data_IF_251134173775
#
_entry.id   IF_251134173775
#
_cell.length_a   1.000
_cell.length_b   1.000
_cell.length_c   1.000
_cell.angle_alpha   90.00
_cell.angle_beta   90.00
_cell.angle_gamma   90.00
#
_symmetry.space_group_name_H-M   'P 1'
#
loop_
_entity.id
_entity.type
_entity.pdbx_description
1 polymer ?
#
# COMPACT_ATOMS: atom_id res chain seq x y z
N UNK A 1 -15.20 10.36 34.35
CA UNK A 1 -14.96 8.52 33.82
C UNK A 1 -14.87 8.44 32.50
N UNK A 2 -14.50 9.94 31.54
CA UNK A 2 -13.97 10.15 30.43
C UNK A 2 -12.56 10.43 29.81
N UNK A 3 -12.17 10.90 30.67
CA UNK A 3 -10.74 11.41 31.01
C UNK A 3 -9.59 10.59 31.24
N UNK A 4 -9.57 9.14 30.63
CA UNK A 4 -8.62 8.86 31.03
C UNK A 4 -7.45 8.19 30.35
N UNK A 5 -6.03 8.88 30.75
CA UNK A 5 -5.28 9.11 29.28
C UNK A 5 -4.70 7.45 28.69
N UNK A 6 -5.09 6.61 29.29
CA UNK A 6 -4.36 5.51 28.59
C UNK A 6 -5.37 4.76 27.79
N UNK A 7 -7.01 5.20 27.55
CA UNK A 7 -7.53 4.96 26.35
C UNK A 7 -6.77 5.27 25.50
N UNK A 8 -5.86 6.38 25.31
CA UNK A 8 -5.43 6.50 23.84
C UNK A 8 -4.53 5.84 23.46
N UNK A 9 -3.89 5.02 24.22
CA UNK A 9 -3.02 4.13 23.56
C UNK A 9 -3.42 3.01 22.39
N UNK A 10 -4.53 3.06 21.83
CA UNK A 10 -4.71 2.49 20.84
C UNK A 10 -4.68 2.95 19.78
N UNK A 11 -4.37 4.61 19.28
CA UNK A 11 -4.01 5.14 18.14
C UNK A 11 -2.58 4.76 17.29
N UNK A 12 -1.64 4.09 17.90
CA UNK A 12 -0.39 3.67 17.44
C UNK A 12 -0.46 2.40 17.27
N UNK A 13 -1.13 1.32 17.77
CA UNK A 13 -1.65 -0.19 17.32
C UNK A 13 -2.23 0.27 16.50
N UNK A 14 -3.22 0.99 15.98
CA UNK A 14 -4.37 1.04 14.92
C UNK A 14 -3.81 1.32 13.31
N UNK A 15 -2.40 1.84 13.49
CA UNK A 15 -1.38 2.30 12.22
C UNK A 15 -0.25 1.27 11.50
N UNK A 16 0.00 0.19 12.36
CA UNK A 16 0.78 -0.73 11.98
C UNK A 16 -0.09 -2.19 11.43
N UNK A 17 -0.12 -1.89 10.15
CA UNK A 17 -0.70 -2.95 9.43
C UNK A 17 0.08 -4.37 9.96
N UNK A 18 -0.50 -5.71 10.10
CA UNK A 18 0.16 -7.13 10.45
C UNK A 18 -0.47 -7.68 9.39
N UNK A 19 -0.90 -7.50 8.05
CA UNK A 19 -1.32 -8.42 7.31
C UNK A 19 -0.66 -8.14 6.18
N UNK A 20 0.29 -8.83 4.90
CA UNK A 20 0.89 -9.01 4.07
C UNK A 20 -0.03 -7.58 2.94
N UNK A 21 -1.03 -8.58 2.43
CA UNK A 21 -1.80 -7.79 1.64
C UNK A 21 -2.87 -7.11 1.82
N UNK A 22 -3.13 -6.26 3.42
CA UNK A 22 -4.47 -5.69 3.83
C UNK A 22 -4.34 -4.14 3.33
N UNK A 23 -4.83 -4.11 2.07
CA UNK A 23 -5.04 -2.16 1.87
C UNK A 23 -3.69 -2.24 0.21
N UNK A 24 -3.00 -3.29 0.64
CA UNK A 24 -2.12 -3.45 -0.77
C UNK A 24 -2.85 -4.50 -2.01
N UNK A 25 -3.44 -5.42 -1.63
CA UNK A 25 -3.86 -6.09 -2.55
C UNK A 25 -5.32 -5.54 -3.63
N UNK A 26 -5.47 -5.60 -4.31
CA UNK A 26 -6.97 -5.59 -4.77
C UNK A 26 -7.93 -6.13 -5.47
N UNK A 27 -9.32 -5.86 -5.67
CA UNK A 27 -10.21 -6.59 -6.17
C UNK A 27 -9.95 -6.80 -7.41
N UNK A 28 -10.37 -7.95 -7.99
CA UNK A 28 -10.18 -7.93 -9.55
C UNK A 28 -11.61 -7.74 -9.82
N UNK A 29 -12.52 -7.88 -9.46
CA UNK A 29 -13.97 -7.23 -10.02
C UNK A 29 -13.91 -5.65 -9.65
N UNK A 30 -13.58 -4.96 -8.94
CA UNK A 30 -14.05 -3.79 -8.56
C UNK A 30 -13.01 -2.90 -8.61
N UNK A 31 -11.57 -3.62 -8.37
CA UNK A 31 -10.24 -2.46 -8.20
C UNK A 31 -10.48 -2.13 -7.06
N UNK A 32 -11.50 -2.00 -6.27
CA UNK A 32 -10.85 -1.50 -4.27
C UNK A 32 -9.96 -2.60 -3.47
N UNK A 33 -9.45 -1.40 -2.82
CA UNK A 33 -8.34 -2.20 -2.05
C UNK A 33 -9.31 -3.61 -0.99
N UNK A 34 -8.52 -4.32 -0.53
CA UNK A 34 -9.13 -5.46 0.15
C UNK A 34 -8.43 -5.30 1.69
N UNK A 35 -9.22 -5.48 2.60
CA UNK A 35 -8.58 -4.76 4.35
C UNK A 35 -8.91 -6.10 5.12
N UNK A 36 -8.01 -6.66 5.56
CA UNK A 36 -8.24 -8.06 7.08
C UNK A 36 -9.62 -7.78 7.47
N UNK A 37 -10.06 -9.21 7.71
CA UNK A 37 -11.37 -9.10 8.40
C UNK A 37 -10.58 -10.48 9.40
N UNK A 38 -10.89 -10.91 10.71
CA UNK A 38 -10.37 -11.67 11.57
C UNK A 38 -8.87 -12.07 10.36
N UNK A 39 -8.98 -13.85 9.63
CA UNK A 39 -8.19 -14.58 9.34
C UNK A 39 -8.40 -14.54 7.97
N UNK A 40 -8.60 -13.55 7.33
CA UNK A 40 -9.31 -13.52 5.88
C UNK A 40 -9.18 -11.80 5.06
N UNK A 41 -8.83 -11.66 4.08
CA UNK A 41 -8.68 -10.36 3.00
C UNK A 41 -10.78 -11.00 2.52
N UNK A 42 -11.21 -9.18 2.59
CA UNK A 42 -12.33 -8.97 2.23
C UNK A 42 -12.20 -8.10 1.71
N UNK A 43 -13.45 -7.62 0.27
CA UNK A 43 -13.63 -6.74 -0.48
C UNK A 43 -14.94 -6.31 0.09
N UNK A 44 -15.29 -4.79 0.83
CA UNK A 44 -16.12 -4.14 1.20
C UNK A 44 -17.25 -4.22 0.52
N UNK A 45 -16.62 -3.73 -1.15
CA UNK A 45 -17.69 -3.28 -2.49
C UNK A 45 -18.25 -4.51 -2.59
N UNK A 46 -17.93 -5.82 -3.09
CA UNK A 46 -18.08 -6.71 -3.79
C UNK A 46 -18.51 -7.82 -2.73
N UNK A 47 -18.02 -7.87 -1.55
CA UNK A 47 -18.04 -9.39 -0.72
C UNK A 47 -17.42 -10.31 -1.07
N UNK A 48 -16.06 -10.16 -2.12
CA UNK A 48 -14.69 -11.01 -1.91
C UNK A 48 -14.46 -11.57 -0.93
N UNK A 49 -14.06 -12.71 -0.99
CA UNK A 49 -13.49 -13.26 0.69
C UNK A 49 -12.74 -13.95 0.19
N UNK A 50 -11.12 -13.81 0.99
CA UNK A 50 -10.25 -14.76 0.61
C UNK A 50 -9.09 -14.61 2.26
N UNK A 51 -8.82 -16.22 2.06
CA UNK A 51 -7.81 -16.41 3.31
C UNK A 51 -6.37 -15.89 2.97
N UNK A 52 -5.43 -15.80 4.27
CA UNK A 52 -3.85 -15.26 4.18
C UNK A 52 -2.82 -16.42 3.20
N UNK A 53 -3.58 -17.66 3.03
CA UNK A 53 -2.96 -18.52 2.12
C UNK A 53 -2.40 -17.82 1.19
N UNK A 54 -3.20 -16.69 0.56
CA UNK A 54 -2.97 -16.42 -1.05
C UNK A 54 -1.26 -15.20 -0.68
N UNK A 55 -0.83 -14.87 0.50
CA UNK A 55 0.22 -14.54 1.20
C UNK A 55 1.62 -15.17 0.96
N UNK A 56 1.31 -16.56 0.73
CA UNK A 56 2.37 -17.68 0.80
C UNK A 56 2.76 -17.39 -0.60
N UNK A 57 1.32 -17.42 -1.40
CA UNK A 57 1.56 -18.07 -3.03
C UNK A 57 2.13 -16.40 -3.34
N UNK A 58 2.22 -15.27 -2.99
CA UNK A 58 2.42 -14.36 -3.07
C UNK A 58 3.99 -13.71 -2.89
N UNK A 59 4.13 -14.40 -1.83
CA UNK A 59 5.98 -14.18 -1.33
C UNK A 59 6.51 -15.05 -2.06
N UNK A 60 6.33 -16.43 -2.40
CA UNK A 60 6.93 -16.84 -3.61
C UNK A 60 7.30 -16.71 -4.83
N UNK A 61 6.32 -15.98 -5.44
CA UNK A 61 6.26 -15.36 -6.72
C UNK A 61 6.97 -14.36 -6.79
N UNK A 62 7.16 -13.76 -5.52
CA UNK A 62 8.04 -12.55 -5.23
C UNK A 62 9.67 -12.70 -5.13
N UNK A 63 9.92 -13.35 -3.92
CA UNK A 63 11.13 -14.08 -4.73
C UNK A 63 11.36 -14.34 -5.37
N UNK A 64 10.93 -15.78 -6.21
CA UNK A 64 11.14 -15.89 -7.99
C UNK A 64 11.38 -14.97 -8.54
N UNK A 65 10.72 -14.07 -8.63
CA UNK A 65 11.27 -12.49 -9.33
C UNK A 65 12.06 -11.81 -8.66
N UNK A 66 12.61 -11.58 -7.61
CA UNK A 66 13.57 -11.23 -6.84
C UNK A 66 15.18 -11.88 -7.39
N UNK A 67 15.00 -13.47 -7.66
CA UNK A 67 16.31 -14.25 -8.09
C UNK A 67 16.39 -14.20 -9.49
N UNK A 68 15.44 -13.22 -9.67
CA UNK A 68 16.49 -12.90 -11.08
C UNK A 68 17.69 -12.09 -11.82
N UNK A 69 18.21 -12.18 -12.82
CA UNK A 69 19.30 -11.30 -13.02
C UNK A 69 18.67 -10.01 -14.10
N UNK A 70 17.37 -9.94 -14.19
CA UNK A 70 17.03 -8.67 -14.58
C UNK A 70 16.40 -8.36 -13.89
N UNK A 71 16.79 -7.84 -12.67
CA UNK A 71 15.58 -6.78 -11.64
C UNK A 71 16.31 -6.14 -11.80
N UNK A 72 17.26 -5.43 -12.03
CA UNK A 72 17.65 -4.05 -12.01
C UNK A 72 17.37 -3.52 -13.30
N UNK A 73 16.87 -4.27 -14.34
CA UNK A 73 16.58 -3.04 -15.49
C UNK A 73 15.23 -2.88 -15.17
N UNK A 74 14.13 -3.64 -14.50
CA UNK A 74 13.15 -3.38 -14.42
C UNK A 74 12.57 -1.98 -12.82
N UNK A 75 13.49 -2.21 -12.34
CA UNK A 75 13.45 -0.92 -11.25
C UNK A 75 13.16 0.07 -12.18
N UNK A 76 12.30 1.24 -11.91
CA UNK A 76 12.52 2.57 -11.69
C UNK A 76 14.29 3.36 -11.17
N UNK A 77 14.49 3.43 -11.95
CA UNK A 77 16.06 5.03 -10.97
C UNK A 77 15.54 5.90 -10.67
N UNK A 78 15.29 5.36 -8.91
CA UNK A 78 15.30 6.76 -8.19
C UNK A 78 15.88 8.09 -8.80
N UNK A 79 16.17 9.02 -9.57
CA UNK A 79 16.52 10.32 -9.36
C UNK A 79 16.05 11.06 -8.06
N UNK A 80 17.56 11.37 -7.11
CA UNK A 80 17.01 12.21 -6.33
C UNK A 80 16.32 13.29 -6.51
N UNK A 81 16.46 14.24 -7.66
CA UNK A 81 15.97 15.13 -7.91
C UNK A 81 14.20 14.95 -8.24
N UNK A 82 13.70 13.67 -8.85
CA UNK A 82 12.35 13.12 -8.94
C UNK A 82 11.47 12.84 -7.67
N UNK A 83 12.53 12.41 -6.51
CA UNK A 83 11.98 12.46 -5.21
C UNK A 83 11.83 13.80 -4.04
N UNK A 84 12.58 14.40 -4.73
CA UNK A 84 12.68 15.85 -4.00
C UNK A 84 11.48 16.65 -4.61
N UNK A 85 11.42 16.46 -5.96
CA UNK A 85 10.07 17.16 -6.49
C UNK A 85 8.72 16.71 -6.27
N UNK A 86 8.62 15.21 -6.36
CA UNK A 86 7.58 14.98 -5.11
C UNK A 86 7.27 15.36 -4.52
N UNK A 87 8.30 15.78 -3.28
CA UNK A 87 8.17 15.92 -1.88
C UNK A 87 7.53 17.01 -1.86
N UNK A 88 8.14 18.40 -2.48
CA UNK A 88 7.71 19.43 -2.66
C UNK A 88 6.38 19.79 -3.33
N UNK A 89 5.70 18.87 -4.24
CA UNK A 89 4.67 18.75 -4.82
C UNK A 89 3.60 18.44 -3.56
N UNK A 90 3.58 17.40 -2.65
CA UNK A 90 3.18 16.77 -1.51
C UNK A 90 3.09 17.61 -0.59
N UNK A 91 4.11 18.73 -0.59
CA UNK A 91 4.19 19.48 0.85
C UNK A 91 2.99 20.84 0.31
N UNK A 92 3.55 21.09 -0.93
CA UNK A 92 2.28 22.32 -1.45
C UNK A 92 0.87 21.80 -1.58
N UNK A 93 0.63 20.59 -1.81
CA UNK A 93 -1.28 20.28 -1.93
C UNK A 93 -1.61 20.17 -0.39
N UNK A 94 -0.42 19.71 0.64
CA UNK A 94 -1.03 18.99 2.08
C UNK A 94 -1.07 21.01 2.41
N UNK A 95 -0.58 22.02 2.02
CA UNK A 95 -0.65 22.73 2.54
C UNK A 95 -2.28 23.93 2.29
N UNK A 96 -2.08 23.59 1.06
CA UNK A 96 -3.02 24.16 0.75
C UNK A 96 -4.45 23.01 1.12
N UNK A 97 -4.55 21.93 0.81
CA UNK A 97 -5.92 21.53 2.40
C UNK A 97 -5.98 21.83 3.49
N UNK A 98 -4.54 21.71 4.39
CA UNK A 98 -4.51 22.71 5.71
C UNK A 98 -5.14 23.97 5.44
N UNK A 99 -4.85 24.99 4.59
CA UNK A 99 -5.54 25.99 4.59
C UNK A 99 -7.03 26.08 4.53
N UNK A 100 -7.66 25.24 3.67
CA UNK A 100 -8.89 25.61 3.50
C UNK A 100 -9.84 24.53 4.59
N UNK A 101 -8.81 23.63 5.41
CA UNK A 101 -9.60 23.28 6.52
C UNK A 101 -8.97 24.39 7.63
N UNK A 102 -8.34 25.07 8.02
CA UNK A 102 -8.60 26.19 8.58
C UNK A 102 -9.23 27.32 8.60
N UNK A 103 -9.60 27.63 7.04
CA UNK A 103 -10.79 28.04 7.20
C UNK A 103 -12.03 28.01 7.29
N UNK A 104 -12.30 26.76 6.76
CA UNK A 104 -13.62 25.98 7.91
C UNK A 104 -13.63 25.96 9.22
N UNK A 105 -12.55 25.70 9.77
CA UNK A 105 -12.48 25.76 11.47
C UNK A 105 -12.65 27.11 11.92
N UNK A 106 -12.62 28.38 11.19
CA UNK A 106 -12.76 29.45 11.48
C UNK A 106 -13.59 30.13 11.54
N UNK A 107 -14.75 29.16 10.34
CA UNK A 107 -16.25 29.48 9.73
C UNK A 107 -16.11 30.25 9.14
N UNK A 108 -15.10 30.04 8.22
CA UNK A 108 -15.10 31.70 6.86
C UNK A 108 -15.58 30.62 5.60
N UNK A 109 -15.76 29.53 5.42
CA UNK A 109 -16.15 28.85 4.46
C UNK A 109 -17.27 28.00 5.16
N UNK A 110 -18.06 27.26 3.88
CA UNK A 110 -18.65 26.20 4.40
C UNK A 110 -18.42 24.58 3.80
N UNK A 111 -18.89 23.81 4.72
CA UNK A 111 -18.79 22.50 4.55
C UNK A 111 -18.71 21.77 2.82
N UNK A 112 -19.16 22.20 2.21
CA UNK A 112 -19.29 21.94 0.66
C UNK A 112 -18.05 22.34 0.16
N UNK A 113 -17.48 23.54 0.31
CA UNK A 113 -16.08 24.13 0.15
C UNK A 113 -14.86 23.59 0.23
N UNK A 114 -15.68 23.20 2.07
CA UNK A 114 -14.19 22.35 2.47
C UNK A 114 -14.48 20.66 1.26
N UNK A 115 -15.57 20.00 1.43
CA UNK A 115 -15.45 18.86 0.63
C UNK A 115 -15.23 19.04 -1.29
N UNK A 116 -14.93 20.30 -0.98
CA UNK A 116 -14.97 20.10 -3.05
C UNK A 116 -13.41 20.42 -2.45
N UNK A 117 -12.46 20.97 -2.03
CA UNK A 117 -11.48 20.81 -1.80
C UNK A 117 -10.34 19.72 -1.64
N UNK A 118 -11.32 18.58 -0.67
CA UNK A 118 -10.92 17.51 -0.11
C UNK A 118 -10.44 16.59 -1.77
N UNK A 119 -11.72 16.50 -2.25
CA UNK A 119 -12.34 15.82 -3.60
C UNK A 119 -11.54 15.88 -4.52
N UNK A 120 -10.71 17.41 -4.45
CA UNK A 120 -10.17 17.64 -5.83
C UNK A 120 -8.75 17.35 -5.50
N UNK A 121 -8.11 17.67 -3.96
CA UNK A 121 -6.55 17.78 -3.53
C UNK A 121 -6.21 15.93 -3.28
N UNK A 122 -7.04 15.31 -2.26
CA UNK A 122 -6.59 14.12 -1.49
C UNK A 122 -6.23 12.71 -2.86
N UNK A 123 -6.98 12.95 -4.08
CA UNK A 123 -6.53 11.80 -4.85
C UNK A 123 -5.45 12.51 -5.91
N UNK A 124 -5.13 13.32 -5.69
CA UNK A 124 -3.59 13.99 -6.03
C UNK A 124 -2.08 12.92 -5.10
N UNK A 125 -2.80 14.00 -3.63
CA UNK A 125 -1.98 13.25 -2.89
C UNK A 125 -1.72 11.97 -2.71
N UNK A 126 -2.66 11.18 -2.73
CA UNK A 126 -2.67 9.52 -2.87
C UNK A 126 -1.77 8.98 -3.97
N UNK A 127 -2.27 9.94 -5.20
CA UNK A 127 -1.18 9.35 -6.78
C UNK A 127 0.18 9.44 -6.06
N UNK A 128 0.45 11.27 -5.97
CA UNK A 128 2.10 11.45 -5.21
C UNK A 128 2.59 10.06 -4.42
N UNK A 129 1.66 9.89 -3.00
CA UNK A 129 2.18 9.07 -2.58
C UNK A 129 2.91 7.71 -2.73
N UNK A 130 1.65 7.25 -3.52
CA UNK A 130 1.79 6.04 -3.98
C UNK A 130 3.11 5.80 -4.92
N UNK A 131 3.26 7.28 -5.80
CA UNK A 131 4.82 7.29 -6.93
C UNK A 131 5.93 7.67 -5.95
N UNK A 132 5.68 8.57 -4.92
CA UNK A 132 6.95 7.90 -3.98
C UNK A 132 7.51 6.74 -3.02
N UNK A 133 6.36 6.10 -2.79
CA UNK A 133 6.06 4.77 -2.38
C UNK A 133 7.20 3.48 -3.04
N UNK A 134 6.78 4.00 -4.57
CA UNK A 134 7.24 2.83 -5.87
C UNK A 134 8.73 3.17 -6.12
N UNK A 135 9.01 4.36 -5.82
CA UNK A 135 10.58 4.71 -5.96
C UNK A 135 11.32 4.46 -4.88
N UNK A 136 10.60 4.68 -3.33
CA UNK A 136 11.37 4.18 -2.12
C UNK A 136 11.73 2.49 -2.29
N UNK A 137 10.38 1.88 -2.50
CA UNK A 137 10.67 0.53 -2.69
C UNK A 137 11.86 0.23 -3.66
N UNK A 138 12.07 0.94 -5.03
CA UNK A 138 12.93 0.68 -5.95
C UNK A 138 14.26 0.85 -5.13
N UNK A 139 14.47 2.00 -4.64
CA UNK A 139 15.57 2.18 -3.81
C UNK A 139 15.70 0.99 -2.83
N UNK A 140 15.40 0.60 -1.92
CA UNK A 140 15.60 -0.24 -0.78
C UNK A 140 15.51 -1.78 -1.18
N UNK A 141 14.94 -2.15 -2.69
CA UNK A 141 15.90 -3.39 -3.14
C UNK A 141 16.87 -3.34 -3.89
N UNK A 142 17.38 -2.31 -4.21
CA UNK A 142 18.92 -2.25 -4.69
C UNK A 142 20.20 -1.74 -3.46
N UNK A 143 19.45 -1.69 -2.19
CA UNK A 143 20.62 -1.71 -0.94
C UNK A 143 20.74 -3.02 -0.55
N UNK A 144 21.27 -3.95 -1.18
CA UNK A 144 21.49 -5.27 -0.95
C UNK A 144 22.29 -5.44 -0.08
N UNK A 145 22.94 -4.19 0.57
CA UNK A 145 24.34 -3.94 1.54
C UNK A 145 23.99 -4.92 2.72
N UNK A 146 24.92 -5.87 2.86
CA UNK A 146 24.81 -6.86 4.31
C UNK A 146 24.25 -8.40 4.00
N UNK A 147 23.91 -8.88 2.76
CA UNK A 147 22.82 -9.24 1.86
C UNK A 147 23.29 -9.74 1.05
N UNK A 148 23.37 -11.56 1.20
CA UNK A 148 23.98 -12.48 -0.15
C UNK A 148 22.91 -12.56 -0.81
N UNK A 149 22.05 -12.17 -0.97
CA UNK A 149 21.45 -12.16 -1.95
C UNK A 149 19.72 -10.68 -1.88
N UNK A 150 18.80 -10.20 -2.86
CA UNK A 150 17.63 -9.38 -3.24
C UNK A 150 16.98 -10.00 -2.33
N UNK A 151 16.90 -11.65 -2.38
CA UNK A 151 15.61 -12.55 -1.71
C UNK A 151 16.17 -12.43 -0.28
N UNK A 152 17.28 -12.65 0.16
CA UNK A 152 17.54 -12.41 1.27
C UNK A 152 17.49 -11.20 2.76
N UNK A 153 17.78 -10.48 1.43
CA UNK A 153 16.68 -8.71 1.88
C UNK A 153 15.60 -8.79 1.97
N UNK A 154 14.99 -9.14 1.07
CA UNK A 154 13.66 -9.00 1.11
C UNK A 154 12.88 -9.88 2.53
N UNK A 155 13.25 -11.01 2.72
CA UNK A 155 12.79 -12.04 3.97
C UNK A 155 13.26 -11.28 5.03
N UNK A 156 14.29 -10.85 4.75
CA UNK A 156 14.74 -10.37 6.41
C UNK A 156 14.36 -8.95 6.63
N UNK A 157 13.37 -8.15 5.75
CA UNK A 157 12.86 -7.30 6.38
C UNK A 157 11.74 -6.87 6.34
N UNK A 158 11.49 -6.02 7.00
CA UNK A 158 9.97 -5.39 7.96
C UNK A 158 9.08 -5.72 7.26
N UNK A 159 7.94 -5.84 7.55
CA UNK A 159 6.66 -6.09 6.84
C UNK A 159 6.73 -4.88 6.20
N UNK A 160 6.48 -3.42 6.33
CA UNK A 160 6.04 -2.29 5.94
C UNK A 160 7.24 -2.50 4.93
N UNK A 161 8.75 -2.26 4.37
CA UNK A 161 9.27 -3.21 3.25
C UNK A 161 9.12 -3.88 2.54
N UNK A 162 8.59 -4.91 2.81
CA UNK A 162 8.25 -5.99 1.89
C UNK A 162 6.97 -5.58 1.33
N UNK A 163 6.26 -5.40 1.98
CA UNK A 163 4.94 -4.49 1.25
C UNK A 163 5.48 -3.14 0.40
N UNK A 164 6.21 -2.41 0.56
CA UNK A 164 7.08 -1.26 -0.40
C UNK A 164 7.14 -2.33 -1.48
N UNK A 165 8.33 -2.95 -1.58
CA UNK A 165 8.59 -3.75 -2.32
C UNK A 165 7.30 -4.35 -3.27
N UNK A 166 6.85 -4.93 -3.09
CA UNK A 166 5.69 -5.85 -3.65
C UNK A 166 4.59 -4.83 -4.27
N UNK A 167 4.34 -3.59 -4.24
CA UNK A 167 3.74 -2.35 -4.44
C UNK A 167 4.71 -1.89 -5.66
N UNK A 168 6.20 -1.67 -5.67
CA UNK A 168 6.85 -1.30 -6.76
C UNK A 168 6.87 -2.44 -7.84
N UNK A 169 6.95 -3.64 -7.66
CA UNK A 169 7.06 -5.03 -8.62
C UNK A 169 5.88 -4.85 -9.12
N UNK A 170 4.51 -5.11 -8.69
CA UNK A 170 3.44 -5.48 -9.05
C UNK A 170 2.37 -5.30 -8.27
N UNK A 171 0.95 -5.10 -8.88
CA UNK A 171 -0.10 -5.31 -8.38
C UNK A 171 -0.67 -6.63 -8.65
N UNK A 172 -1.30 -6.71 -6.89
CA UNK A 172 -1.35 -8.28 -6.61
C UNK A 172 -3.48 -7.86 -6.75
N UNK A 173 -3.84 -8.59 -7.54
CA UNK A 173 -4.82 -8.53 -7.75
C UNK A 173 -5.97 -10.21 -7.06
N UNK A 174 -6.97 -10.09 -6.22
CA UNK A 174 -7.50 -11.48 -5.74
C UNK A 174 -9.35 -11.25 -6.49
N UNK A 175 -9.32 -12.76 -7.09
CA UNK A 175 -10.48 -13.13 -7.93
C UNK A 175 -11.01 -13.84 -6.71
N UNK A 176 -12.50 -14.28 -7.52
CA UNK A 176 -13.39 -14.82 -6.39
C UNK A 176 -13.07 -16.66 -6.52
N UNK A 177 -13.20 -17.28 -5.59
CA UNK A 177 -12.84 -17.98 -5.05
C UNK A 177 -14.15 -19.80 -5.67
N UNK A 178 -13.71 -20.61 -5.82
CA UNK A 178 -14.50 -21.25 -5.86
C UNK A 178 -14.98 -22.05 -4.82
N UNK A 179 -16.81 -22.03 -4.68
CA UNK A 179 -17.42 -22.41 -3.42
C UNK A 179 -17.07 -23.74 -3.60
N UNK A 180 -16.24 -24.42 -1.70
CA UNK A 180 -16.74 -25.94 -1.88
C UNK A 180 -15.52 -26.07 -1.54
N UNK A 181 -14.03 -25.62 -2.20
CA UNK A 181 -12.75 -25.79 -2.61
C UNK A 181 -12.28 -25.74 -1.53
N UNK A 182 -11.36 -26.38 -0.57
CA UNK A 182 -10.90 -26.37 0.49
C UNK A 182 -9.07 -26.26 0.43
N UNK A 183 -9.01 -26.17 -0.91
CA UNK A 183 -7.03 -26.22 -1.59
C UNK A 183 -7.28 -24.58 -2.33
N UNK A 184 -6.01 -24.37 -1.44
CA UNK A 184 -5.67 -22.88 -2.51
C UNK A 184 -5.74 -23.03 -3.98
N UNK A 185 -6.26 -22.04 -4.54
CA UNK A 185 -6.31 -22.16 -6.07
C UNK A 185 -5.44 -21.02 -6.73
N UNK A 186 -4.43 -21.30 -7.32
CA UNK A 186 -3.09 -19.92 -7.66
C UNK A 186 -3.70 -19.35 -8.57
N UNK A 187 -5.27 -19.82 -9.36
CA UNK A 187 -5.67 -18.83 -10.53
C UNK A 187 -6.43 -17.62 -9.99
N UNK A 188 -6.49 -17.94 -8.32
CA UNK A 188 -7.10 -16.61 -8.22
C UNK A 188 -6.64 -16.03 -7.73
N UNK A 189 -5.23 -15.71 -7.94
CA UNK A 189 -4.46 -14.62 -7.27
C UNK A 189 -3.66 -14.31 -8.90
N UNK A 190 -4.10 -13.20 -9.41
CA UNK A 190 -3.50 -12.64 -10.08
C UNK A 190 -2.29 -11.08 -10.14
N UNK A 191 -1.28 -11.46 -10.84
CA UNK A 191 -0.23 -10.48 -10.59
C UNK A 191 0.16 -9.76 -11.77
N UNK A 192 0.29 -8.65 -11.28
CA UNK A 192 0.20 -7.66 -12.93
C UNK A 192 1.76 -6.69 -12.30
N UNK A 193 2.19 -6.84 -12.91
CA UNK A 193 3.90 -6.61 -12.93
C UNK A 193 3.59 -4.64 -13.47
N UNK A 194 4.46 -3.97 -12.94
CA UNK A 194 4.54 -2.75 -12.97
C UNK A 194 5.40 -2.16 -14.24
#
# INVERSE_FOLDING_TARGET
VLDDPDRLTNKERRNTRRHLGSGLYVCDECGNPVRTHADRYRCAACGLVRTHSVDDFVLAVIRARLGRDDLADLLPTADDDEVNAIDDELAELRAKLARVQADYDEELIEARDLKRARNRYEPQIEKLETRRARLAGASALLDTTGYASPVDAFDSAELAVQRRVINTLCQVRLRRGVRGTKTFNPESVQIVWN
#
